data_IF_562145585643
#
_entry.id   IF_562145585643
#
_cell.length_a   1.000
_cell.length_b   1.000
_cell.length_c   1.000
_cell.angle_alpha   90.00
_cell.angle_beta   90.00
_cell.angle_gamma   90.00
#
_symmetry.space_group_name_H-M   'P 1'
#
loop_
_entity.id
_entity.type
_entity.pdbx_description
1 polymer ?
#
# COMPACT_ATOMS: atom_id res chain seq x y z
N UNK A 1 -11.07 -17.34 -5.77
CA UNK A 1 -11.13 -15.93 -5.77
C UNK A 1 -10.04 -15.60 -4.62
N UNK A 2 -8.94 -14.55 -4.27
CA UNK A 2 -9.19 -13.72 -3.34
C UNK A 2 -9.44 -13.04 -2.83
N UNK A 3 -8.96 -12.17 -1.85
CA UNK A 3 -9.87 -11.49 -1.27
C UNK A 3 -8.92 -10.07 -0.71
N UNK A 4 -8.77 -8.80 -0.62
CA UNK A 4 -7.76 -7.93 -0.26
C UNK A 4 -8.46 -7.89 1.63
N UNK A 5 -7.89 -7.25 2.27
CA UNK A 5 -8.14 -6.67 4.02
C UNK A 5 -8.93 -5.62 3.76
N UNK A 6 -9.78 -5.09 5.03
CA UNK A 6 -10.39 -3.78 5.20
C UNK A 6 -9.32 -2.41 4.93
N UNK A 7 -9.46 -1.06 4.80
CA UNK A 7 -8.26 -0.05 4.96
C UNK A 7 -8.33 0.03 6.25
N UNK A 8 -6.83 0.17 6.44
CA UNK A 8 -6.18 0.97 7.79
C UNK A 8 -6.39 2.05 7.56
N UNK A 9 -7.19 2.76 7.99
CA UNK A 9 -7.90 4.40 7.81
C UNK A 9 -8.05 4.55 9.62
N UNK A 10 -8.06 6.06 9.31
CA UNK A 10 -8.32 6.92 10.31
C UNK A 10 -8.79 8.34 10.22
N UNK A 11 -9.58 8.86 11.11
CA UNK A 11 -10.03 10.38 10.57
C UNK A 11 -8.68 10.84 10.65
N UNK A 12 -7.87 10.69 10.97
CA UNK A 12 -6.24 11.86 11.06
C UNK A 12 -5.95 10.77 9.71
N UNK A 13 -6.12 10.67 8.79
CA UNK A 13 -5.14 9.92 7.80
C UNK A 13 -5.45 10.88 6.79
N UNK A 14 -4.26 11.28 6.26
CA UNK A 14 -3.60 12.36 4.93
C UNK A 14 -2.95 11.41 3.91
N UNK A 15 -2.01 10.59 4.08
CA UNK A 15 -1.88 9.92 3.63
C UNK A 15 -2.08 8.38 3.26
N UNK A 16 -2.43 8.04 2.02
CA UNK A 16 -2.79 6.50 2.09
C UNK A 16 -2.29 5.41 1.08
N UNK A 17 -1.38 4.75 1.28
CA UNK A 17 -0.59 3.71 0.92
C UNK A 17 -1.38 2.83 0.06
N UNK A 18 -1.17 2.83 -1.13
CA UNK A 18 -2.24 1.43 -2.15
C UNK A 18 -1.22 0.55 -2.48
N UNK A 19 -1.24 -0.63 -1.89
CA UNK A 19 -0.58 -1.91 -2.91
C UNK A 19 -1.65 -2.45 -4.47
N UNK A 20 -1.42 -3.35 -5.12
CA UNK A 20 -2.06 -3.73 -6.43
C UNK A 20 -3.14 -4.86 -5.35
N UNK A 21 -2.96 -6.04 -4.71
CA UNK A 21 -3.29 -7.15 -4.45
C UNK A 21 -2.51 -7.59 -2.96
N UNK A 22 -3.07 -7.91 -1.71
CA UNK A 22 -1.79 -8.50 -1.08
C UNK A 22 -1.34 -9.92 -1.13
N UNK A 23 -0.04 -10.07 -1.68
CA UNK A 23 0.35 -11.44 -1.59
C UNK A 23 0.48 -13.06 -0.94
N UNK A 24 0.99 -13.63 -1.02
CA UNK A 24 0.75 -15.15 -0.64
C UNK A 24 0.88 -15.29 1.04
N UNK A 25 1.50 -14.50 1.40
CA UNK A 25 2.52 -14.51 2.42
C UNK A 25 1.68 -13.54 3.40
N UNK A 26 0.97 -12.31 2.96
CA UNK A 26 0.23 -11.91 3.57
C UNK A 26 -0.92 -12.09 3.80
N UNK A 27 -1.66 -12.93 2.56
CA UNK A 27 -2.73 -13.92 2.66
C UNK A 27 -2.92 -14.78 3.95
N UNK A 28 -1.80 -15.51 4.00
CA UNK A 28 -1.55 -16.48 5.11
C UNK A 28 -1.54 -15.64 6.50
N UNK A 29 -0.82 -14.59 6.96
CA UNK A 29 -0.53 -13.95 7.89
C UNK A 29 -1.94 -13.19 8.26
N UNK A 30 -2.69 -12.57 7.84
CA UNK A 30 -3.76 -11.77 7.66
C UNK A 30 -3.03 -9.92 7.77
N UNK A 31 -1.67 -10.16 7.15
CA UNK A 31 -0.62 -9.02 7.73
C UNK A 31 -0.29 -8.26 5.97
N UNK A 32 -0.14 -7.05 6.04
CA UNK A 32 0.09 -6.43 4.89
C UNK A 32 1.63 -6.51 4.79
N UNK A 33 2.12 -6.53 3.69
CA UNK A 33 3.30 -7.19 3.19
C UNK A 33 4.25 -8.31 3.55
N UNK A 34 3.50 -9.61 4.52
CA UNK A 34 4.65 -10.03 5.35
C UNK A 34 5.20 -10.80 5.12
N UNK A 35 5.45 -10.78 3.27
CA UNK A 35 6.70 -11.61 3.16
C UNK A 35 8.46 -11.27 3.77
N UNK A 36 9.15 -11.51 4.37
CA UNK A 36 9.99 -11.81 4.94
C UNK A 36 11.22 -10.57 3.82
N UNK A 37 11.29 -10.80 2.59
CA UNK A 37 12.05 -10.07 1.51
C UNK A 37 11.59 -8.53 1.20
N UNK A 38 10.18 -8.49 1.13
CA UNK A 38 9.58 -7.27 1.15
C UNK A 38 10.17 -6.20 2.08
N UNK A 39 10.23 -5.16 1.13
CA UNK A 39 11.10 -4.24 1.79
C UNK A 39 10.10 -2.70 2.33
N UNK A 40 9.12 -3.07 2.54
CA UNK A 40 8.06 -2.03 2.81
C UNK A 40 8.20 -1.28 3.98
N UNK A 41 7.94 -2.32 5.23
CA UNK A 41 8.57 -2.44 6.76
C UNK A 41 9.84 -1.64 7.27
N UNK A 42 10.51 -2.13 6.43
CA UNK A 42 11.91 -1.54 6.02
C UNK A 42 12.15 -0.06 6.03
N UNK A 43 11.66 0.09 4.75
CA UNK A 43 11.41 1.55 4.90
C UNK A 43 10.41 2.60 5.40
N UNK A 44 9.68 1.90 6.22
CA UNK A 44 8.74 2.95 6.80
C UNK A 44 9.12 3.08 8.13
N UNK A 45 9.60 2.12 8.72
CA UNK A 45 10.70 2.50 10.15
C UNK A 45 11.56 3.31 9.77
N UNK A 46 12.53 3.32 8.66
CA UNK A 46 13.40 3.91 8.75
C UNK A 46 13.25 5.04 7.99
N UNK A 47 12.31 5.36 7.65
CA UNK A 47 11.95 7.08 7.39
C UNK A 47 11.13 7.74 8.42
N UNK A 48 10.50 7.00 9.31
CA UNK A 48 10.24 7.51 10.30
C UNK A 48 10.76 7.23 11.65
N UNK A 49 11.99 7.13 11.68
CA UNK A 49 13.19 7.13 12.56
C UNK A 49 12.79 5.91 13.89
N UNK A 50 12.14 4.82 13.57
CA UNK A 50 11.43 3.91 14.81
C UNK A 50 12.33 2.91 14.32
N UNK A 51 13.67 2.45 14.18
CA UNK A 51 14.09 0.97 14.04
C UNK A 51 14.32 0.13 15.87
N UNK A 52 14.22 -0.70 15.96
CA UNK A 52 14.32 -1.83 15.01
C UNK A 52 12.62 -1.76 14.50
N UNK A 53 12.46 -2.65 13.66
CA UNK A 53 11.36 -2.97 13.10
C UNK A 53 10.34 -4.23 14.12
N UNK A 54 8.91 -3.80 14.73
CA UNK A 54 8.56 -5.09 15.14
C UNK A 54 8.28 -6.00 14.92
N UNK A 55 7.67 -6.71 15.33
CA UNK A 55 7.38 -8.35 14.68
C UNK A 55 6.08 -8.21 14.93
N UNK A 56 5.45 -8.07 15.94
CA UNK A 56 3.78 -7.34 16.05
C UNK A 56 3.50 -6.75 15.22
N UNK A 57 1.99 -7.48 14.13
CA UNK A 57 1.66 -6.33 13.06
C UNK A 57 0.48 -5.09 13.57
N UNK A 58 0.17 -5.03 15.01
CA UNK A 58 -0.84 -4.03 14.99
C UNK A 58 0.05 -3.14 15.62
N UNK A 59 1.30 -2.69 16.37
CA UNK A 59 2.36 -2.02 16.22
C UNK A 59 2.72 -1.39 15.11
N UNK A 60 3.22 -2.26 13.90
CA UNK A 60 3.27 -1.81 12.65
C UNK A 60 2.13 -0.66 12.37
N UNK A 61 1.35 -1.05 12.41
CA UNK A 61 -0.38 -0.45 11.99
C UNK A 61 -0.23 0.82 13.08
N UNK A 62 0.07 0.74 14.11
CA UNK A 62 0.02 1.70 15.02
C UNK A 62 1.46 2.60 15.01
N UNK A 63 2.33 2.67 14.32
CA UNK A 63 3.30 3.37 13.69
C UNK A 63 3.00 3.99 12.52
N UNK A 64 2.20 3.29 11.55
CA UNK A 64 1.78 4.60 10.28
C UNK A 64 0.61 5.20 11.27
N UNK A 65 -0.68 4.85 11.47
CA UNK A 65 -1.49 5.61 12.40
C UNK A 65 -0.94 6.67 12.88
N UNK A 66 0.15 6.93 13.73
CA UNK A 66 0.71 7.77 14.42
C UNK A 66 0.93 8.94 13.82
N UNK A 67 1.31 8.72 12.49
CA UNK A 67 2.08 9.22 11.32
C UNK A 67 0.90 9.74 10.33
N UNK A 68 -0.11 9.93 10.74
CA UNK A 68 -1.63 9.69 9.65
C UNK A 68 -1.01 8.94 8.27
N UNK A 69 -0.67 8.11 8.34
CA UNK A 69 -0.34 6.96 7.50
C UNK A 69 -1.26 6.16 7.37
N UNK A 70 -2.06 5.37 6.70
CA UNK A 70 -2.99 4.79 6.14
C UNK A 70 -2.68 3.77 5.08
N UNK A 71 -3.21 2.65 5.39
CA UNK A 71 -2.76 1.10 4.06
C UNK A 71 -4.06 0.71 3.86
N UNK A 72 -4.07 0.59 2.36
CA UNK A 72 -4.81 -0.47 1.50
C UNK A 72 -4.12 -0.97 0.28
N UNK A 73 -5.32 -1.48 -0.43
CA UNK A 73 -5.41 -2.32 -1.88
C UNK A 73 -6.29 -1.86 -2.82
N UNK A 74 -5.77 -1.62 -4.31
CA UNK A 74 -6.67 -0.51 -5.05
C UNK A 74 -8.10 -1.78 -5.38
N UNK A 75 -7.39 -3.17 -5.63
CA UNK A 75 -8.43 -4.35 -5.90
C UNK A 75 -8.73 -4.90 -4.29
N UNK A 76 -10.28 -4.75 -4.28
CA UNK A 76 -11.25 -5.41 -3.58
C UNK A 76 -10.88 -7.17 -3.54
N UNK A 77 -10.84 -7.63 -4.67
CA UNK A 77 -10.88 -9.17 -4.97
C UNK A 77 -10.39 -9.17 -6.51
N UNK A 78 -9.69 -10.85 -6.84
CA UNK A 78 -9.30 -11.27 -8.27
C UNK A 78 -9.03 -12.77 -7.93
N UNK A 79 -9.03 -13.01 -9.01
CA UNK A 79 -8.09 -14.31 -9.44
C UNK A 79 -6.95 -13.99 -9.77
N UNK A 80 -6.03 -14.71 -8.97
CA UNK A 80 -4.46 -14.71 -9.47
C UNK A 80 -3.93 -16.43 -8.91
N UNK A 81 -3.11 -16.36 -9.85
CA UNK A 81 -2.08 -17.79 -9.14
C UNK A 81 -0.86 -17.12 -8.70
N UNK A 82 -0.36 -17.50 -7.80
CA UNK A 82 0.95 -17.09 -7.19
C UNK A 82 1.09 -15.64 -6.56
N UNK A 83 1.81 -14.75 -6.78
CA UNK A 83 1.85 -13.35 -5.99
C UNK A 83 2.25 -12.33 -7.07
N UNK A 84 2.35 -12.55 -8.46
CA UNK A 84 2.64 -11.68 -9.58
C UNK A 84 1.57 -11.15 -10.09
N UNK A 85 1.76 -9.25 -10.17
CA UNK A 85 -0.05 -8.95 -10.24
C UNK A 85 -0.22 -9.53 -11.89
N UNK A 86 0.69 -10.03 -13.15
CA UNK A 86 0.70 -10.27 -14.56
C UNK A 86 -0.22 -11.52 -14.33
N UNK A 87 -0.47 -12.04 -13.44
CA UNK A 87 -1.07 -12.99 -12.89
C UNK A 87 -2.89 -12.40 -12.59
N UNK A 88 -3.21 -11.48 -12.57
CA UNK A 88 -4.39 -10.99 -12.44
C UNK A 88 -5.40 -11.31 -13.07
N UNK A 89 -6.56 -11.19 -12.70
CA UNK A 89 -7.89 -11.52 -14.00
C UNK A 89 -9.21 -11.02 -12.87
N UNK A 90 -10.09 -11.42 -13.48
CA UNK A 90 -11.47 -10.82 -13.09
C UNK A 90 -11.28 -9.98 -12.19
N UNK A 91 -10.96 -8.81 -11.66
CA UNK A 91 -10.03 -8.11 -10.85
C UNK A 91 -11.49 -6.89 -10.42
N UNK A 92 -11.82 -6.57 -9.53
CA UNK A 92 -12.92 -5.71 -8.80
C UNK A 92 -11.76 -4.93 -8.02
N UNK A 93 -11.80 -3.24 -8.00
CA UNK A 93 -11.66 -2.65 -7.28
C UNK A 93 -12.45 -2.13 -6.09
N UNK A 94 -11.79 -1.60 -4.97
CA UNK A 94 -12.26 -1.24 -3.68
C UNK A 94 -13.06 -0.02 -3.83
N UNK A 95 -13.89 0.45 -2.80
CA UNK A 95 -14.96 1.08 -3.09
C UNK A 95 -14.26 2.55 -2.29
N UNK A 96 -13.28 3.09 -3.28
CA UNK A 96 -12.84 4.72 -3.40
C UNK A 96 -13.57 5.63 -2.44
N UNK A 97 -14.95 5.83 -3.64
CA UNK A 97 -15.71 6.66 -3.39
C UNK A 97 -16.42 7.07 -2.22
N UNK A 98 -16.60 5.75 -1.46
CA UNK A 98 -17.67 5.74 -0.30
C UNK A 98 -15.75 6.05 0.84
N UNK A 99 -14.82 5.84 0.76
CA UNK A 99 -13.67 5.62 1.44
C UNK A 99 -13.55 7.50 1.72
N UNK A 100 -13.64 7.76 0.24
CA UNK A 100 -12.98 9.61 0.36
C UNK A 100 -14.28 10.44 0.88
N UNK A 101 -15.06 10.25 1.40
CA UNK A 101 -16.55 10.71 1.61
C UNK A 101 -16.25 10.26 3.39
N UNK A 102 -15.95 9.05 3.59
CA UNK A 102 -15.89 8.50 5.15
C UNK A 102 -14.79 9.73 5.60
N UNK A 103 -13.43 9.72 4.50
CA UNK A 103 -12.39 10.31 5.32
C UNK A 103 -11.63 11.38 4.56
N UNK A 104 -12.54 12.28 4.60
CA UNK A 104 -12.03 13.57 3.54
C UNK A 104 -10.62 13.93 3.97
N UNK A 105 -10.11 13.47 4.82
CA UNK A 105 -8.48 13.90 5.48
C UNK A 105 -7.73 13.46 4.21
N UNK A 106 -7.84 12.56 3.46
CA UNK A 106 -7.23 11.76 2.50
C UNK A 106 -6.50 12.73 1.48
N UNK A 107 -5.85 13.67 1.41
CA UNK A 107 -5.02 14.25 0.41
C UNK A 107 -3.88 13.73 -0.49
N UNK A 108 -3.41 12.77 -0.37
CA UNK A 108 -1.91 12.07 -0.74
C UNK A 108 -2.28 10.63 -0.68
N UNK A 109 -1.84 9.93 -2.09
CA UNK A 109 -1.71 8.59 -2.12
C UNK A 109 -0.83 8.14 -2.74
N UNK A 110 -0.34 7.37 -2.51
CA UNK A 110 1.33 6.87 -2.44
C UNK A 110 0.76 5.55 -2.81
N UNK A 111 1.40 5.02 -4.46
CA UNK A 111 1.33 3.90 -4.93
C UNK A 111 2.38 2.96 -4.84
N UNK A 112 2.16 2.09 -4.91
CA UNK A 112 3.44 0.81 -4.47
C UNK A 112 3.60 -0.05 -5.71
N UNK A 113 3.82 0.62 -6.61
CA UNK A 113 4.29 -0.28 -8.20
C UNK A 113 3.55 0.30 -9.25
N UNK A 114 3.71 0.24 -10.05
CA UNK A 114 3.08 0.71 -11.10
C UNK A 114 1.22 0.08 -11.26
N UNK A 115 1.08 -0.96 -10.88
CA UNK A 115 0.33 -1.69 -11.22
C UNK A 115 -1.11 -1.17 -10.21
N UNK A 116 -0.96 -1.34 -9.18
CA UNK A 116 -2.06 -0.44 -8.54
C UNK A 116 -2.22 1.39 -8.84
N UNK A 117 -1.54 1.89 -9.24
CA UNK A 117 -1.68 3.15 -9.85
C UNK A 117 -2.93 2.89 -11.00
N UNK A 118 -1.85 1.95 -12.10
CA UNK A 118 -2.69 2.09 -13.11
C UNK A 118 -4.21 1.25 -13.01
N UNK A 119 -4.36 0.76 -12.21
CA UNK A 119 -5.79 0.01 -11.90
C UNK A 119 -6.71 1.03 -11.40
N UNK A 120 -6.27 2.04 -10.42
CA UNK A 120 -6.60 3.05 -9.76
C UNK A 120 -7.48 4.14 -10.77
N UNK A 121 -6.38 4.66 -12.10
CA UNK A 121 -6.49 5.92 -12.26
C UNK A 121 -7.75 5.32 -13.67
N UNK A 122 -7.34 3.83 -14.35
CA UNK A 122 -8.46 3.49 -14.96
C UNK A 122 -9.99 3.40 -14.46
N UNK A 123 -10.08 3.34 -13.34
CA UNK A 123 -10.99 2.92 -13.23
C UNK A 123 -11.99 4.29 -12.30
N UNK A 124 -10.99 5.25 -11.68
CA UNK A 124 -11.51 6.59 -10.85
C UNK A 124 -10.98 7.84 -11.64
N UNK A 125 -9.53 7.60 -12.94
CA UNK A 125 -9.28 9.06 -12.73
C UNK A 125 -8.50 9.21 -11.93
N UNK A 126 -8.47 11.02 -12.34
CA UNK A 126 -8.11 12.00 -11.30
C UNK A 126 -8.81 12.31 -10.60
N UNK A 127 -8.60 12.16 -9.37
CA UNK A 127 -9.47 12.91 -8.02
C UNK A 127 -9.14 14.22 -8.06
N UNK A 128 -9.81 15.36 -7.60
CA UNK A 128 -9.39 16.51 -7.40
C UNK A 128 -9.29 16.93 -6.00
N UNK A 129 -7.66 17.63 -5.30
CA UNK A 129 -7.60 17.52 -4.43
C UNK A 129 -6.48 16.58 -3.55
N UNK A 130 -6.27 15.40 -4.57
CA UNK A 130 -5.61 14.77 -4.27
C UNK A 130 -4.22 14.51 -4.87
N UNK A 131 -3.12 14.72 -4.35
CA UNK A 131 -1.78 14.43 -5.12
C UNK A 131 -1.44 13.06 -4.62
N UNK A 132 -0.60 13.10 -6.31
CA UNK A 132 -0.46 11.07 -6.59
C UNK A 132 1.07 10.93 -6.50
N UNK A 133 1.85 10.16 -6.04
CA UNK A 133 3.02 9.33 -6.10
C UNK A 133 3.25 7.91 -6.36
N UNK A 134 3.92 7.55 -7.50
CA UNK A 134 4.10 6.14 -7.85
C UNK A 134 5.51 5.50 -7.50
N UNK A 135 5.62 4.95 -6.71
CA UNK A 135 6.89 4.05 -5.98
C UNK A 135 7.23 3.46 -6.93
N UNK A 136 8.56 2.45 -6.97
CA UNK A 136 8.87 1.53 -6.75
C UNK A 136 7.96 0.47 -5.93
N UNK A 137 7.77 -1.24 -6.79
CA UNK A 137 7.24 -2.17 -5.76
C UNK A 137 8.10 -1.89 -4.66
N UNK A 138 8.12 -2.75 -3.51
CA UNK A 138 8.67 -2.96 -2.38
C UNK A 138 8.44 -4.75 -2.13
N UNK A 139 7.37 -5.27 -3.22
CA UNK A 139 8.19 -6.61 -3.22
C UNK A 139 9.56 -7.38 -3.09
N UNK A 140 9.75 -8.26 -3.36
CA UNK A 140 11.72 -8.82 -3.83
C UNK A 140 10.95 -9.15 -5.24
N UNK A 141 10.30 -9.13 -6.10
CA UNK A 141 9.80 -9.23 -7.64
C UNK A 141 10.74 -7.84 -7.90
N UNK A 142 10.51 -7.07 -7.66
CA UNK A 142 11.64 -5.63 -7.66
C UNK A 142 12.61 -5.93 -7.46
N UNK A 143 13.74 -6.07 -8.37
CA UNK A 143 15.40 -6.25 -8.26
C UNK A 143 15.91 -5.50 -8.01
N UNK A 144 15.65 -3.98 -7.50
CA UNK A 144 15.67 -2.69 -7.03
C UNK A 144 16.75 -2.85 -5.51
N UNK A 145 17.52 -2.59 -5.28
CA UNK A 145 18.58 -2.44 -3.60
C UNK A 145 17.29 -1.53 -2.98
N UNK A 146 17.54 -2.03 -2.03
CA UNK A 146 16.83 -1.06 -1.13
C UNK A 146 17.08 0.35 -0.34
N UNK A 147 18.57 0.70 -0.83
CA UNK A 147 18.50 1.96 -0.72
C UNK A 147 18.35 2.80 -1.33
N UNK A 148 18.22 2.30 -3.29
CA UNK A 148 17.33 3.18 -4.11
C UNK A 148 15.98 3.20 -3.89
N UNK A 149 15.48 1.74 -3.59
CA UNK A 149 13.44 2.51 -2.81
C UNK A 149 13.63 3.31 -2.18
N UNK A 150 14.66 2.96 -0.96
CA UNK A 150 14.08 3.97 -0.10
C UNK A 150 14.20 5.42 0.02
N UNK A 151 15.79 5.71 -1.35
CA UNK A 151 16.03 7.36 -1.54
C UNK A 151 14.39 7.79 -2.90
N UNK A 152 14.19 6.67 -3.43
CA UNK A 152 12.51 7.10 -4.04
C UNK A 152 11.52 7.35 -3.13
N UNK A 153 11.27 6.28 -2.52
CA UNK A 153 10.07 6.58 -1.33
C UNK A 153 9.89 7.92 -0.95
N UNK A 154 11.62 7.98 0.32
CA UNK A 154 11.39 9.69 0.75
C UNK A 154 10.68 10.40 0.43
N UNK A 155 10.77 10.55 -1.31
CA UNK A 155 10.02 12.10 -2.02
C UNK A 155 8.62 12.10 -1.71
N UNK A 156 8.43 10.62 -1.51
CA UNK A 156 6.86 11.13 -1.17
C UNK A 156 6.36 11.70 -0.15
N UNK A 157 6.98 11.13 1.54
CA UNK A 157 7.16 11.98 2.15
C UNK A 157 7.43 13.56 3.12
N UNK A 158 7.51 13.76 2.08
CA UNK A 158 8.30 15.25 2.22
C UNK A 158 7.16 16.51 1.97
#
# INVERSE_FOLDING_TARGET
MIQSFPPFVNSQTEILILGTMPGIASLKKQEYYAHQRNHFWKIMYTLLDTLPISEIFEEKIQLLQANNIGLWDVLENCERKGSLDIHIKHQKENDFETLFKEFPGITKIIFNGKESHKYFLKKFGQIEGITYYVMPSTSPANTMSFENKLKIWSSGFK
#
